data_IF_197042154367
#
_entry.id   IF_197042154367
#
_cell.length_a   1.000
_cell.length_b   1.000
_cell.length_c   1.000
_cell.angle_alpha   90.00
_cell.angle_beta   90.00
_cell.angle_gamma   90.00
#
_symmetry.space_group_name_H-M   'P 1'
#
loop_
_entity.id
_entity.type
_entity.pdbx_description
1 polymer ?
#
# COMPACT_ATOMS: atom_id res chain seq x y z
N UNK A 1 -61.65 -47.19 2.30
CA UNK A 1 -60.99 -46.37 1.11
C UNK A 1 -60.04 -45.47 2.22
N UNK A 2 -58.91 -45.50 2.00
CA UNK A 2 -57.68 -44.85 3.31
C UNK A 2 -57.15 -43.66 2.55
N UNK A 3 -57.63 -42.59 3.16
CA UNK A 3 -56.88 -41.20 2.41
C UNK A 3 -55.50 -40.84 3.07
N UNK A 4 -54.49 -40.85 2.07
CA UNK A 4 -53.13 -40.39 2.82
C UNK A 4 -53.54 -39.18 2.27
N UNK A 5 -53.00 -38.41 3.74
CA UNK A 5 -52.58 -37.07 3.76
C UNK A 5 -50.94 -37.24 3.26
N UNK A 6 -50.48 -36.63 2.01
CA UNK A 6 -48.83 -36.27 2.17
C UNK A 6 -48.90 -34.65 2.82
N UNK A 7 -48.38 -34.39 4.13
CA UNK A 7 -47.59 -33.06 4.21
C UNK A 7 -46.32 -32.80 3.65
N UNK A 8 -46.16 -31.77 2.98
CA UNK A 8 -45.29 -31.48 2.03
C UNK A 8 -44.23 -30.29 3.44
N UNK A 9 -42.99 -30.98 3.64
CA UNK A 9 -42.28 -29.95 4.49
C UNK A 9 -41.15 -29.15 4.05
N UNK A 10 -41.82 -28.31 3.57
CA UNK A 10 -41.11 -26.76 3.33
C UNK A 10 -40.20 -26.46 3.95
N UNK A 11 -38.72 -27.05 3.88
CA UNK A 11 -37.22 -26.22 4.53
C UNK A 11 -37.55 -25.32 4.14
N UNK A 12 -37.85 -24.30 4.56
CA UNK A 12 -37.22 -22.42 4.91
C UNK A 12 -35.60 -22.79 5.24
N UNK A 13 -35.21 -22.64 3.95
CA UNK A 13 -33.25 -22.27 4.09
C UNK A 13 -33.45 -20.55 4.66
N UNK A 14 -33.41 -20.34 5.78
CA UNK A 14 -33.34 -19.35 6.18
C UNK A 14 -31.72 -18.86 6.05
N UNK A 15 -30.98 -18.18 4.70
CA UNK A 15 -29.72 -17.37 4.26
C UNK A 15 -29.69 -16.58 5.44
N UNK A 16 -28.51 -17.17 6.51
CA UNK A 16 -28.28 -15.44 7.31
C UNK A 16 -27.23 -14.88 6.04
N UNK A 17 -27.63 -13.79 5.98
CA UNK A 17 -27.23 -12.44 5.47
C UNK A 17 -25.83 -12.52 7.00
N UNK A 18 -24.75 -12.52 6.51
CA UNK A 18 -23.99 -12.04 8.03
C UNK A 18 -23.57 -10.85 6.90
N UNK A 19 -23.83 -10.21 7.92
CA UNK A 19 -23.54 -8.77 7.36
C UNK A 19 -22.07 -8.49 7.83
N UNK A 20 -21.64 -7.66 6.45
CA UNK A 20 -20.01 -7.93 6.50
C UNK A 20 -19.06 -7.03 7.33
N UNK A 21 -17.89 -7.76 7.29
CA UNK A 21 -17.37 -7.48 9.31
C UNK A 21 -17.39 -5.50 8.67
N UNK A 22 -17.40 -4.59 9.99
CA UNK A 22 -17.25 -3.36 9.68
C UNK A 22 -15.97 -2.95 9.36
N UNK A 23 -15.53 -2.26 8.46
CA UNK A 23 -14.20 -1.83 8.03
C UNK A 23 -13.92 -0.58 8.94
N UNK A 24 -12.76 -0.59 9.53
CA UNK A 24 -12.16 0.46 9.80
C UNK A 24 -12.00 1.87 9.83
N UNK A 25 -12.26 2.96 9.74
CA UNK A 25 -11.57 3.77 9.35
C UNK A 25 -10.69 3.89 8.65
N UNK A 26 -10.14 4.90 7.82
CA UNK A 26 -8.83 5.15 6.94
C UNK A 26 -7.88 5.31 7.78
N UNK A 27 -8.06 6.53 8.99
CA UNK A 27 -7.11 7.25 9.88
C UNK A 27 -6.34 5.77 10.30
N UNK A 28 -7.18 4.55 11.18
CA UNK A 28 -6.89 3.44 12.15
C UNK A 28 -6.56 2.44 11.26
N UNK A 29 -6.80 2.25 10.01
CA UNK A 29 -6.19 1.07 8.59
C UNK A 29 -4.46 0.98 9.05
N UNK A 30 -4.31 -0.50 8.52
CA UNK A 30 -3.14 -0.88 8.15
C UNK A 30 -3.33 -1.53 6.74
N UNK A 31 -2.19 -0.59 5.66
CA UNK A 31 -2.20 -1.18 4.60
C UNK A 31 -0.81 -2.54 4.24
N UNK A 32 -1.42 -3.13 3.79
CA UNK A 32 -0.92 -4.42 3.20
C UNK A 32 -0.63 -4.56 1.73
N UNK A 33 0.57 -4.68 1.26
CA UNK A 33 0.98 -4.23 -0.13
C UNK A 33 1.77 -5.87 -0.55
N UNK A 34 0.63 -6.58 -1.65
CA UNK A 34 0.65 -7.90 -1.86
C UNK A 34 1.08 -7.50 -3.63
N UNK A 35 1.98 -8.17 -3.22
CA UNK A 35 3.07 -8.89 -4.67
C UNK A 35 2.08 -10.25 -5.51
N UNK A 36 1.23 -10.06 -6.60
CA UNK A 36 0.79 -11.01 -6.36
C UNK A 36 1.75 -12.08 -7.10
N UNK A 37 2.65 -11.78 -8.36
CA UNK A 37 3.39 -12.56 -8.55
C UNK A 37 3.92 -13.65 -7.52
N UNK A 38 4.99 -12.89 -6.41
CA UNK A 38 5.34 -13.88 -5.31
C UNK A 38 4.43 -14.14 -4.31
N UNK A 39 3.22 -14.10 -4.72
CA UNK A 39 2.52 -14.30 -3.03
C UNK A 39 1.99 -15.35 -2.94
N UNK A 40 2.42 -16.73 -3.85
CA UNK A 40 1.72 -18.03 -3.68
C UNK A 40 2.77 -18.39 -5.19
N UNK A 41 3.07 -19.96 -5.05
CA UNK A 41 3.68 -20.81 -5.39
C UNK A 41 3.01 -20.66 -7.35
N UNK A 42 1.80 -20.18 -7.34
CA UNK A 42 0.58 -19.78 -8.65
C UNK A 42 1.02 -18.59 -8.97
N UNK A 43 1.40 -17.68 -7.84
CA UNK A 43 1.42 -16.20 -8.62
C UNK A 43 -0.22 -15.60 -9.02
N UNK A 44 -1.01 -16.03 -8.84
CA UNK A 44 -2.61 -16.09 -9.48
C UNK A 44 -2.93 -15.32 -8.34
N UNK A 45 -4.37 -14.42 -9.20
CA UNK A 45 -5.45 -13.92 -8.11
C UNK A 45 -5.99 -15.32 -7.86
N UNK A 46 -6.58 -16.27 -8.21
CA UNK A 46 -6.97 -17.79 -7.67
C UNK A 46 -6.95 -18.21 -6.63
N UNK A 47 -5.28 -17.89 -6.60
CA UNK A 47 -4.71 -18.82 -5.24
C UNK A 47 -4.08 -17.44 -4.45
N UNK A 48 -4.40 -15.94 -4.90
CA UNK A 48 -4.17 -15.18 -3.22
C UNK A 48 -5.10 -15.05 -2.92
N UNK A 49 -6.51 -15.19 -3.51
CA UNK A 49 -7.42 -15.21 -2.90
C UNK A 49 -7.82 -16.15 -1.88
N UNK A 50 -7.05 -17.59 -1.90
CA UNK A 50 -7.46 -18.81 -0.74
C UNK A 50 -6.51 -17.65 0.47
N UNK A 51 -5.55 -16.88 0.24
CA UNK A 51 -5.15 -15.98 1.45
C UNK A 51 -5.66 -14.95 1.84
N UNK A 52 -6.87 -14.58 1.76
CA UNK A 52 -7.42 -13.56 1.84
C UNK A 52 -8.05 -13.44 3.35
N UNK A 53 -8.68 -15.10 3.80
CA UNK A 53 -8.87 -15.32 5.27
C UNK A 53 -8.10 -14.69 6.20
N UNK A 54 -6.55 -15.34 6.02
CA UNK A 54 -5.34 -15.07 7.19
C UNK A 54 -5.24 -13.81 6.82
N UNK A 55 -4.82 -12.90 5.54
CA UNK A 55 -4.70 -11.61 5.85
C UNK A 55 -5.74 -10.39 6.89
N UNK A 56 -7.42 -11.10 6.92
CA UNK A 56 -8.41 -10.84 7.41
C UNK A 56 -8.51 -11.05 8.99
N UNK A 57 -7.67 -12.20 9.12
CA UNK A 57 -7.55 -12.71 10.50
C UNK A 57 -6.23 -11.79 10.94
N UNK A 58 -5.41 -11.69 10.15
CA UNK A 58 -4.06 -10.91 10.92
C UNK A 58 -4.44 -8.92 11.21
N UNK A 59 -5.86 -8.91 10.51
CA UNK A 59 -6.53 -7.39 10.97
C UNK A 59 -6.27 -6.79 9.79
N UNK A 60 -5.40 -7.02 8.70
CA UNK A 60 -5.23 -6.03 7.69
C UNK A 60 -6.75 -5.24 7.06
N UNK A 61 -6.25 -4.11 6.43
CA UNK A 61 -7.78 -3.24 6.37
C UNK A 61 -7.57 -2.61 5.22
N UNK A 62 -6.37 -2.81 4.23
CA UNK A 62 -6.59 -2.29 2.99
C UNK A 62 -5.56 -3.72 2.52
N UNK A 63 -5.85 -4.23 1.57
CA UNK A 63 -4.86 -4.27 0.21
C UNK A 63 -4.25 -3.89 -1.03
N UNK A 64 -3.49 -3.47 -0.68
CA UNK A 64 -2.62 -2.37 -1.49
C UNK A 64 -2.16 -3.58 -2.82
N UNK A 65 -2.41 -4.03 -4.15
CA UNK A 65 -2.31 -4.72 -5.05
C UNK A 65 -0.88 -4.09 -6.03
N UNK A 66 0.03 -4.66 -6.28
CA UNK A 66 1.35 -4.31 -6.97
C UNK A 66 0.49 -4.08 -8.60
N UNK A 67 0.89 -3.32 -9.02
CA UNK A 67 0.82 -3.47 -10.69
C UNK A 67 -0.04 -4.52 -11.29
N UNK A 68 -1.23 -4.41 -11.58
CA UNK A 68 -1.82 -5.86 -11.80
C UNK A 68 -1.98 -6.48 -13.47
N UNK A 69 -1.39 -5.37 -14.11
CA UNK A 69 -1.45 -5.19 -15.26
C UNK A 69 -0.91 -5.72 -16.36
N UNK A 70 -1.57 -6.20 -17.64
CA UNK A 70 -0.56 -6.56 -18.69
C UNK A 70 0.91 -6.23 -19.14
N UNK A 71 1.79 -6.95 -19.06
CA UNK A 71 3.56 -6.34 -19.24
C UNK A 71 4.21 -6.18 -20.31
N UNK A 72 4.72 -5.13 -21.19
CA UNK A 72 5.24 -4.75 -22.36
C UNK A 72 6.17 -6.06 -22.53
N UNK A 73 6.51 -6.27 -23.71
CA UNK A 73 7.44 -6.95 -24.29
C UNK A 73 8.81 -6.72 -24.93
N UNK A 74 8.36 -5.55 -25.74
CA UNK A 74 9.73 -4.36 -26.04
C UNK A 74 10.70 -4.25 -25.10
N UNK A 75 12.20 -4.38 -24.70
CA UNK A 75 13.15 -3.63 -24.01
C UNK A 75 12.83 -4.49 -22.60
N UNK A 76 11.77 -5.45 -22.45
CA UNK A 76 11.80 -6.42 -21.15
C UNK A 76 12.87 -6.67 -20.66
N UNK A 77 12.91 -6.14 -19.49
CA UNK A 77 14.23 -6.75 -17.97
C UNK A 77 13.76 -8.05 -17.66
N UNK A 78 14.52 -9.11 -17.53
CA UNK A 78 14.40 -10.28 -17.33
C UNK A 78 13.55 -11.07 -17.99
N UNK A 79 13.35 -11.80 -16.75
CA UNK A 79 12.34 -13.02 -17.75
C UNK A 79 10.96 -12.50 -17.79
N UNK A 80 9.93 -12.21 -16.56
CA UNK A 80 8.93 -11.51 -16.25
C UNK A 80 8.24 -10.19 -16.72
N UNK A 81 9.56 -9.59 -17.32
CA UNK A 81 9.57 -8.00 -17.26
C UNK A 81 9.37 -7.40 -15.62
N UNK A 82 9.51 -5.86 -15.62
CA UNK A 82 8.82 -4.85 -15.10
C UNK A 82 7.29 -4.78 -14.37
N UNK A 83 6.82 -5.16 -13.45
CA UNK A 83 5.03 -4.57 -12.92
C UNK A 83 4.75 -3.47 -13.86
N UNK A 84 6.03 -2.54 -13.61
CA UNK A 84 5.87 -0.63 -13.75
C UNK A 84 5.27 -0.54 -15.41
N UNK A 85 6.16 -1.92 -16.44
CA UNK A 85 5.94 -1.43 -17.53
C UNK A 85 4.34 -2.04 -18.32
N UNK A 86 3.77 -1.42 -17.90
CA UNK A 86 2.42 -1.27 -18.14
C UNK A 86 1.71 -1.24 -19.69
N UNK A 87 1.38 -2.45 -20.39
CA UNK A 87 0.90 -2.91 -21.62
C UNK A 87 -0.23 -2.27 -21.76
N UNK A 88 -1.09 -2.46 -20.66
CA UNK A 88 -2.72 -2.03 -21.55
C UNK A 88 -3.64 -1.81 -19.91
N UNK A 89 -3.67 -0.47 -19.26
CA UNK A 89 -4.18 -0.06 -18.13
C UNK A 89 -5.31 -0.63 -17.71
N UNK A 90 -6.50 -1.25 -18.88
CA UNK A 90 -7.77 -1.56 -18.55
C UNK A 90 -7.79 -3.18 -18.64
N UNK A 91 -6.50 -4.10 -18.24
CA UNK A 91 -6.80 -5.46 -18.42
C UNK A 91 -5.59 -5.92 -17.32
N UNK A 92 -6.32 -7.05 -16.97
CA UNK A 92 -5.20 -8.44 -16.19
C UNK A 92 -4.31 -8.70 -17.32
N UNK A 93 -2.70 -8.85 -15.99
CA UNK A 93 -1.68 -9.87 -16.36
C UNK A 93 -2.37 -11.38 -17.05
N UNK A 94 -1.93 -11.76 -17.88
CA UNK A 94 -2.30 -12.80 -17.88
C UNK A 94 -1.65 -14.17 -17.16
N UNK A 95 -0.58 -13.35 -16.38
CA UNK A 95 0.23 -14.37 -15.67
C UNK A 95 -0.71 -14.40 -14.07
N UNK A 96 -1.74 -13.55 -13.97
CA UNK A 96 -2.20 -13.26 -12.75
C UNK A 96 -3.67 -13.89 -12.94
N UNK A 97 -4.24 -14.32 -14.12
CA UNK A 97 -5.27 -14.90 -14.75
C UNK A 97 -5.75 -13.82 -15.38
N UNK A 98 -7.44 -14.00 -15.07
CA UNK A 98 -8.39 -13.13 -16.04
C UNK A 98 -8.92 -11.45 -15.37
N UNK A 99 -9.63 -11.34 -15.95
CA UNK A 99 -10.75 -10.38 -15.13
C UNK A 99 -11.73 -10.86 -14.45
N UNK A 100 -11.97 -11.90 -14.92
CA UNK A 100 -12.82 -12.55 -13.58
C UNK A 100 -12.70 -13.36 -12.59
N UNK A 101 -11.24 -13.69 -12.86
CA UNK A 101 -10.61 -13.79 -11.30
C UNK A 101 -9.99 -12.97 -10.15
N UNK A 102 -9.84 -11.41 -10.98
CA UNK A 102 -9.54 -10.43 -10.21
C UNK A 102 -10.92 -9.72 -9.62
N UNK A 103 -12.17 -10.18 -10.36
CA UNK A 103 -13.35 -9.62 -9.78
C UNK A 103 -14.14 -10.88 -8.76
N UNK A 104 -13.32 -11.92 -8.75
CA UNK A 104 -13.52 -12.64 -7.61
C UNK A 104 -12.62 -12.56 -6.52
N UNK A 105 -11.52 -12.25 -6.62
CA UNK A 105 -10.67 -11.71 -5.37
C UNK A 105 -11.16 -10.57 -5.09
N UNK A 106 -11.77 -9.25 -5.77
CA UNK A 106 -12.38 -8.51 -5.29
C UNK A 106 -13.62 -8.60 -3.99
N UNK A 107 -14.24 -9.36 -4.72
CA UNK A 107 -15.46 -9.75 -4.23
C UNK A 107 -15.48 -10.55 -2.84
N UNK A 108 -14.56 -11.40 -2.85
CA UNK A 108 -13.92 -11.98 -1.52
C UNK A 108 -13.24 -11.58 -0.62
N UNK A 109 -12.37 -10.47 -0.82
CA UNK A 109 -11.75 -9.24 -0.61
C UNK A 109 -12.97 -8.38 0.25
N UNK A 110 -14.09 -8.10 -0.03
CA UNK A 110 -14.68 -7.20 0.57
C UNK A 110 -16.00 -8.05 1.21
N UNK A 111 -15.94 -9.25 0.69
CA UNK A 111 -17.10 -10.03 2.06
C UNK A 111 -16.13 -10.37 3.42
N UNK A 112 -14.78 -9.76 3.29
CA UNK A 112 -13.99 -10.18 4.72
C UNK A 112 -13.58 -9.46 5.00
N UNK A 113 -14.27 -7.65 5.00
CA UNK A 113 -14.37 -6.63 4.98
C UNK A 113 -12.68 -5.83 4.39
N UNK A 114 -12.01 -6.27 3.65
CA UNK A 114 -11.04 -5.68 3.52
C UNK A 114 -11.11 -4.68 2.11
N UNK A 115 -10.52 -3.69 2.08
CA UNK A 115 -10.39 -2.65 0.91
C UNK A 115 -9.78 -3.44 -0.11
N UNK A 116 -9.57 -2.62 -1.68
CA UNK A 116 -8.89 -3.27 -2.75
C UNK A 116 -7.93 -2.03 -3.01
N UNK A 117 -6.61 -1.73 -2.97
CA UNK A 117 -6.08 -0.67 -3.71
C UNK A 117 -5.22 -1.31 -4.36
N UNK A 118 -5.15 -0.67 -5.79
CA UNK A 118 -4.64 -0.92 -7.27
C UNK A 118 -3.34 -0.19 -7.05
N UNK A 119 -2.40 -0.18 -7.55
CA UNK A 119 -0.89 0.63 -8.31
C UNK A 119 -1.54 1.48 -9.85
N UNK A 120 -1.17 2.73 -9.64
CA UNK A 120 -1.35 3.56 -10.94
C UNK A 120 0.17 3.86 -11.33
N UNK A 121 0.15 3.37 -12.23
CA UNK A 121 1.98 3.79 -12.82
C UNK A 121 1.23 4.97 -13.71
N UNK A 122 1.23 6.47 -13.69
CA UNK A 122 0.87 7.75 -14.12
C UNK A 122 2.14 8.06 -15.12
N UNK A 123 2.95 7.82 -14.70
CA UNK A 123 4.27 8.57 -15.81
C UNK A 123 4.31 8.04 -16.60
N UNK A 124 4.58 6.70 -16.98
CA UNK A 124 4.55 6.13 -18.25
C UNK A 124 4.04 4.65 -18.73
N UNK A 125 4.31 4.07 -19.56
CA UNK A 125 3.42 2.68 -20.45
C UNK A 125 4.63 1.95 -20.76
N UNK A 126 4.84 0.76 -21.19
CA UNK A 126 5.63 0.08 -21.46
C UNK A 126 6.05 1.06 -23.28
N UNK A 127 7.01 0.76 -24.30
CA UNK A 127 6.86 0.81 -25.52
C UNK A 127 6.06 0.33 -26.28
N UNK A 128 5.79 -0.69 -26.00
CA UNK A 128 4.27 -1.46 -27.00
C UNK A 128 3.22 -1.54 -26.36
N UNK A 129 3.39 -0.44 -26.00
CA UNK A 129 1.55 -0.49 -24.96
C UNK A 129 0.31 0.17 -25.99
N UNK A 130 -0.30 -0.33 -26.01
CA UNK A 130 -1.99 -0.37 -26.50
C UNK A 130 -2.00 0.91 -26.68
N UNK A 131 -1.53 2.20 -26.74
CA UNK A 131 -1.80 3.12 -26.79
C UNK A 131 -0.66 3.98 -27.12
N UNK A 132 0.65 3.19 -27.32
CA UNK A 132 1.92 3.62 -28.54
C UNK A 132 1.54 3.41 -29.85
N UNK A 133 0.90 2.70 -29.79
CA UNK A 133 -0.10 2.41 -31.81
C UNK A 133 -1.43 2.92 -31.64
N UNK A 134 -2.04 3.37 -31.08
CA UNK A 134 -3.86 3.12 -30.92
C UNK A 134 -4.04 4.89 -30.37
N UNK A 135 -3.25 5.54 -30.32
CA UNK A 135 -3.26 6.80 -30.08
C UNK A 135 -2.41 7.65 -30.59
N UNK A 136 -2.56 9.01 -31.29
CA UNK A 136 -1.67 10.31 -31.68
C UNK A 136 -0.63 10.05 -30.88
N UNK A 137 0.85 10.24 -31.99
CA UNK A 137 1.79 10.31 -31.21
C UNK A 137 2.54 10.99 -30.31
N UNK A 138 1.75 12.19 -30.03
CA UNK A 138 1.72 13.31 -29.20
C UNK A 138 1.17 12.93 -27.83
N UNK A 139 0.57 11.72 -27.51
CA UNK A 139 0.18 11.29 -26.65
C UNK A 139 1.98 10.83 -25.63
N UNK A 140 2.59 10.73 -26.41
CA UNK A 140 3.97 10.82 -25.61
C UNK A 140 5.21 11.96 -25.61
N UNK A 141 5.91 11.33 -24.83
CA UNK A 141 6.93 12.71 -24.71
C UNK A 141 7.88 11.79 -25.87
N UNK A 142 9.22 12.44 -26.73
CA UNK A 142 9.64 12.28 -28.21
C UNK A 142 11.17 12.80 -27.76
N UNK A 143 11.91 12.09 -28.60
CA UNK A 143 13.24 12.71 -29.01
C UNK A 143 13.18 13.53 -30.16
N UNK A 144 14.50 14.09 -30.34
CA UNK A 144 14.62 14.78 -31.58
C UNK A 144 14.11 13.82 -32.66
N UNK A 145 14.58 12.34 -32.81
CA UNK A 145 14.31 11.43 -33.89
C UNK A 145 12.98 10.92 -33.88
N UNK A 146 12.26 11.16 -33.21
CA UNK A 146 10.85 10.61 -32.85
C UNK A 146 10.55 9.49 -32.24
N UNK A 147 11.68 8.89 -31.54
CA UNK A 147 11.54 7.86 -30.19
C UNK A 147 10.80 8.69 -29.12
N UNK A 148 9.97 7.60 -28.77
CA UNK A 148 9.45 7.53 -27.31
C UNK A 148 10.78 7.75 -26.29
N UNK A 149 10.73 8.64 -24.95
CA UNK A 149 11.80 8.73 -24.33
C UNK A 149 11.60 7.83 -23.06
N UNK A 150 12.61 7.90 -22.36
CA UNK A 150 12.26 7.06 -20.66
C UNK A 150 12.90 7.68 -19.75
N UNK A 151 12.08 7.76 -18.85
CA UNK A 151 13.18 8.08 -17.52
C UNK A 151 14.27 7.34 -16.85
N UNK A 152 15.53 8.02 -16.55
CA UNK A 152 16.65 7.33 -15.87
C UNK A 152 17.36 6.10 -16.44
N UNK A 153 17.06 4.97 -16.16
CA UNK A 153 17.83 3.81 -16.82
C UNK A 153 16.53 2.76 -17.61
N UNK A 154 15.29 3.47 -17.28
CA UNK A 154 13.94 2.34 -17.52
C UNK A 154 13.37 2.30 -19.09
N UNK A 155 14.44 1.84 -19.49
CA UNK A 155 14.59 1.36 -21.25
C UNK A 155 13.39 0.31 -21.88
N UNK A 156 12.55 -0.22 -20.44
CA UNK A 156 11.31 -1.10 -20.56
C UNK A 156 9.98 -0.04 -20.36
N UNK A 157 10.12 1.28 -20.33
CA UNK A 157 9.26 2.34 -20.68
C UNK A 157 8.97 3.35 -21.40
N UNK A 158 7.91 4.13 -21.48
CA UNK A 158 7.96 5.44 -22.52
C UNK A 158 6.97 6.43 -21.65
N UNK A 159 7.54 7.48 -21.47
CA UNK A 159 7.51 8.47 -20.92
C UNK A 159 5.95 9.63 -21.43
N UNK A 160 4.71 9.07 -20.70
CA UNK A 160 3.40 9.79 -21.49
C UNK A 160 3.76 11.18 -21.44
N UNK A 161 3.40 12.39 -22.14
CA UNK A 161 3.08 13.78 -22.26
C UNK A 161 1.98 14.12 -21.78
N UNK A 162 1.68 14.57 -20.81
CA UNK A 162 1.07 15.69 -20.31
C UNK A 162 0.73 16.65 -20.31
N UNK A 163 1.73 17.73 -21.31
CA UNK A 163 1.48 18.53 -21.89
C UNK A 163 -0.27 18.23 -23.13
N UNK A 164 -0.46 16.81 -23.54
CA UNK A 164 -1.80 17.15 -24.05
C UNK A 164 -2.98 16.65 -23.14
N UNK A 165 -4.08 17.33 -23.13
CA UNK A 165 -4.70 16.82 -22.32
C UNK A 165 -5.57 15.95 -22.75
N UNK A 166 -5.60 15.13 -24.18
CA UNK A 166 -6.35 13.56 -24.35
C UNK A 166 -5.52 12.78 -23.80
N UNK A 167 -4.50 12.58 -22.96
CA UNK A 167 -3.46 11.75 -22.14
C UNK A 167 -4.56 12.01 -21.25
N UNK A 168 -4.96 13.52 -20.47
CA UNK A 168 -5.42 13.07 -18.47
C UNK A 168 -6.70 12.78 -19.20
N UNK A 169 -7.31 13.19 -20.53
CA UNK A 169 -8.62 11.99 -20.31
C UNK A 169 -9.06 10.63 -20.30
N UNK A 170 -8.10 10.13 -21.10
CA UNK A 170 -7.42 8.58 -21.00
C UNK A 170 -6.95 8.11 -20.41
N UNK A 171 -6.25 8.95 -19.12
CA UNK A 171 -5.88 8.20 -18.08
C UNK A 171 -7.35 8.28 -16.95
N UNK A 172 -8.27 9.04 -16.82
CA UNK A 172 -9.37 9.48 -16.60
C UNK A 172 -9.89 8.47 -16.66
N UNK A 173 -10.20 7.98 -17.96
CA UNK A 173 -10.95 7.13 -18.33
C UNK A 173 -11.03 5.80 -17.85
N UNK A 174 -9.58 5.39 -17.95
CA UNK A 174 -8.88 4.67 -17.40
C UNK A 174 -9.24 4.14 -16.12
N UNK A 175 -9.09 4.99 -15.02
CA UNK A 175 -9.15 4.95 -13.57
C UNK A 175 -10.60 4.96 -13.30
N UNK A 176 -11.73 5.67 -14.37
CA UNK A 176 -12.95 4.91 -13.82
C UNK A 176 -13.45 3.63 -14.17
N UNK A 177 -12.83 3.17 -14.94
CA UNK A 177 -12.77 1.60 -15.30
C UNK A 177 -12.74 0.83 -14.28
N UNK A 178 -11.85 1.22 -13.74
CA UNK A 178 -11.62 -0.10 -12.35
C UNK A 178 -12.19 0.63 -11.57
N UNK A 179 -12.67 1.78 -11.22
CA UNK A 179 -13.63 2.25 -10.28
C UNK A 179 -14.93 1.43 -10.29
N UNK A 180 -16.02 1.98 -11.05
CA UNK A 180 -16.94 0.90 -11.89
C UNK A 180 -17.03 -0.29 -11.76
N UNK A 181 -15.20 -1.49 -11.67
CA UNK A 181 -15.52 -2.56 -11.25
C UNK A 181 -15.61 -2.80 -9.57
N UNK A 182 -15.51 -1.38 -8.70
CA UNK A 182 -15.32 -1.84 -7.22
C UNK A 182 -14.40 -1.88 -6.38
N UNK A 183 -13.49 -0.97 -6.93
CA UNK A 183 -12.19 -1.19 -5.83
C UNK A 183 -12.07 0.07 -5.03
N UNK A 184 -11.37 0.00 -4.09
CA UNK A 184 -11.42 1.14 -3.14
C UNK A 184 -10.58 2.24 -3.11
N UNK A 185 -9.19 2.75 -3.76
CA UNK A 185 -8.26 2.91 -4.07
C UNK A 185 -7.41 2.82 -4.99
N UNK A 186 -6.04 3.95 -5.00
CA UNK A 186 -5.14 3.76 -5.90
C UNK A 186 -3.70 4.35 -5.25
N UNK A 187 -2.58 3.44 -5.44
CA UNK A 187 -1.64 4.02 -5.14
C UNK A 187 -1.11 4.50 -6.32
N UNK A 188 -0.46 5.50 -6.21
CA UNK A 188 -0.23 6.36 -7.47
C UNK A 188 1.48 6.31 -7.67
N UNK A 189 2.47 5.63 -8.55
CA UNK A 189 3.45 5.63 -8.85
C UNK A 189 4.05 7.24 -9.07
N UNK A 190 5.24 7.38 -8.78
CA UNK A 190 5.83 8.37 -8.92
C UNK A 190 4.81 9.78 -9.23
N UNK A 191 3.98 9.86 -7.82
CA UNK A 191 3.25 10.97 -8.27
C UNK A 191 3.79 12.70 -8.38
N UNK A 192 4.67 12.64 -7.77
CA UNK A 192 6.11 13.83 -7.86
C UNK A 192 6.30 14.08 -9.07
N UNK A 193 6.32 12.94 -9.95
CA UNK A 193 6.81 13.20 -11.65
C UNK A 193 5.44 13.72 -12.61
N UNK A 194 4.42 13.11 -12.29
CA UNK A 194 3.10 13.34 -12.31
C UNK A 194 3.12 15.07 -12.40
N UNK A 195 2.17 16.13 -13.55
CA UNK A 195 1.64 17.35 -13.27
C UNK A 195 1.07 17.35 -11.90
N UNK A 196 0.85 18.15 -11.06
CA UNK A 196 0.71 18.34 -9.84
C UNK A 196 -1.06 18.83 -10.61
N UNK A 197 -1.20 19.61 -11.22
CA UNK A 197 -2.48 20.25 -11.88
C UNK A 197 -3.23 19.05 -12.16
N UNK A 198 -2.95 18.00 -13.13
CA UNK A 198 -3.70 16.66 -13.56
C UNK A 198 -3.93 15.82 -12.53
N UNK A 199 -3.26 15.41 -10.86
CA UNK A 199 -3.82 14.99 -9.93
C UNK A 199 -4.77 15.78 -9.26
N UNK A 200 -5.03 17.47 -9.09
CA UNK A 200 -5.67 17.71 -8.70
C UNK A 200 -6.91 18.10 -9.45
N UNK A 201 -6.99 18.17 -10.71
CA UNK A 201 -8.67 17.83 -11.34
C UNK A 201 -8.97 16.73 -11.55
N UNK A 202 -7.91 15.38 -11.78
CA UNK A 202 -8.23 13.90 -11.64
C UNK A 202 -8.81 13.90 -10.04
N UNK A 203 -8.34 14.07 -9.19
CA UNK A 203 -9.34 13.27 -7.95
C UNK A 203 -10.67 13.91 -7.77
N UNK A 204 -10.48 15.57 -7.51
CA UNK A 204 -11.55 16.57 -7.72
C UNK A 204 -12.34 15.90 -8.60
N UNK A 205 -11.97 15.70 -10.07
CA UNK A 205 -13.46 15.30 -10.97
C UNK A 205 -13.85 13.52 -10.20
N UNK A 206 -13.18 13.29 -9.79
CA UNK A 206 -13.82 11.38 -9.57
C UNK A 206 -13.97 11.32 -7.89
N UNK A 207 -13.80 12.09 -6.81
CA UNK A 207 -14.25 12.33 -5.75
C UNK A 207 -15.78 12.61 -6.07
N UNK A 208 -16.89 13.24 -6.68
CA UNK A 208 -17.67 13.84 -7.25
C UNK A 208 -18.60 12.75 -7.80
N UNK A 209 -18.27 11.37 -7.77
CA UNK A 209 -19.10 10.10 -8.65
C UNK A 209 -17.89 9.10 -7.23
N UNK A 210 -17.38 9.11 -6.95
CA UNK A 210 -16.83 8.60 -5.88
C UNK A 210 -16.10 9.03 -4.86
N UNK A 211 -16.52 9.18 -3.71
CA UNK A 211 -16.10 10.46 -2.45
C UNK A 211 -15.35 9.54 -1.58
N UNK A 212 -15.64 7.94 -1.39
CA UNK A 212 -14.88 7.03 -0.66
C UNK A 212 -13.36 6.07 -1.41
N UNK A 213 -12.94 6.68 -2.17
CA UNK A 213 -11.33 6.72 -2.98
C UNK A 213 -10.91 7.09 -2.00
N UNK A 214 -9.47 5.79 -1.54
CA UNK A 214 -8.40 6.55 -1.04
C UNK A 214 -7.43 6.33 -2.20
N UNK A 215 -6.68 7.55 -1.94
CA UNK A 215 -5.49 7.54 -3.02
C UNK A 215 -4.36 8.31 -2.30
N UNK A 216 -3.34 7.04 -2.35
CA UNK A 216 -1.72 7.08 -2.11
C UNK A 216 -1.29 7.63 -2.94
N UNK A 217 -0.13 8.43 -2.67
CA UNK A 217 0.69 8.99 -3.38
C UNK A 217 2.29 8.32 -2.97
N UNK A 218 2.84 7.93 -3.54
CA UNK A 218 4.06 7.79 -3.69
C UNK A 218 5.30 8.85 -4.30
N UNK A 219 5.11 9.19 -2.80
CA UNK A 219 5.80 11.26 -2.73
C UNK A 219 5.86 11.87 -1.46
N UNK A 220 6.83 12.57 -1.49
CA UNK A 220 6.83 13.34 0.35
C UNK A 220 6.56 14.87 -0.08
N UNK A 221 5.92 15.01 -1.08
CA UNK A 221 5.44 17.42 -1.08
C UNK A 221 3.95 17.21 -0.67
N UNK A 222 4.19 18.03 0.56
CA UNK A 222 2.99 18.31 0.96
C UNK A 222 2.09 19.05 0.35
N UNK A 223 2.63 19.46 -1.29
CA UNK A 223 1.52 19.92 -2.27
C UNK A 223 0.41 18.60 -2.66
N UNK A 224 0.76 17.52 -2.64
CA UNK A 224 -0.05 16.41 -3.07
C UNK A 224 -1.32 16.13 -1.72
N UNK A 225 -1.25 16.38 -0.46
CA UNK A 225 -2.27 16.70 0.49
C UNK A 225 -3.22 18.34 -0.07
N UNK A 226 -2.21 19.06 -0.25
CA UNK A 226 -2.84 20.40 0.17
C UNK A 226 -3.43 20.94 -0.87
N UNK A 227 -3.21 20.38 -1.99
CA UNK A 227 -3.73 21.15 -3.81
C UNK A 227 -4.31 19.49 -4.28
N UNK A 228 -3.99 18.37 -4.32
CA UNK A 228 -4.61 17.38 -4.83
C UNK A 228 -5.44 16.21 -4.42
N UNK A 229 -5.50 16.69 -2.95
CA UNK A 229 -6.27 15.78 -2.12
C UNK A 229 -5.90 14.52 -1.85
N UNK A 230 -4.65 13.98 -2.03
CA UNK A 230 -4.01 12.62 -1.55
C UNK A 230 -4.68 12.71 0.15
N UNK A 231 -4.90 11.40 0.62
CA UNK A 231 -5.09 10.89 1.79
C UNK A 231 -4.11 10.33 2.23
N UNK A 232 -2.63 9.94 1.48
CA UNK A 232 -1.58 9.12 2.31
C UNK A 232 -0.47 9.59 1.13
N UNK A 233 0.65 9.84 2.01
CA UNK A 233 2.04 9.67 1.34
C UNK A 233 3.00 9.22 1.89
N UNK A 234 4.15 8.95 1.00
CA UNK A 234 5.17 8.35 1.78
C UNK A 234 5.78 9.31 2.96
N UNK A 235 6.50 8.16 3.62
CA UNK A 235 7.21 8.76 4.59
C UNK A 235 8.97 8.20 4.16
N UNK A 236 9.52 8.72 3.08
CA UNK A 236 10.60 7.83 2.54
C UNK A 236 11.59 8.04 3.68
N UNK A 237 11.97 9.61 4.16
CA UNK A 237 12.68 10.41 4.98
C UNK A 237 13.00 9.45 6.29
N UNK A 238 11.75 9.23 7.20
CA UNK A 238 11.43 8.50 7.98
C UNK A 238 11.92 6.93 7.69
N UNK A 239 11.86 6.28 6.61
CA UNK A 239 12.16 4.87 6.34
C UNK A 239 14.13 4.94 6.22
N UNK A 240 14.75 5.79 5.72
CA UNK A 240 15.87 6.20 5.91
C UNK A 240 16.79 6.06 7.13
N UNK A 241 15.89 7.06 7.85
CA UNK A 241 16.35 7.77 9.19
C UNK A 241 16.17 6.38 10.02
N UNK A 242 15.38 5.57 10.13
CA UNK A 242 15.12 4.35 10.73
C UNK A 242 16.22 3.39 10.15
N UNK A 243 16.42 3.05 9.06
CA UNK A 243 17.90 2.32 8.53
C UNK A 243 19.29 2.74 9.31
N UNK A 244 19.06 4.17 9.59
CA UNK A 244 20.46 4.90 9.73
C UNK A 244 20.53 5.09 11.62
N UNK A 245 19.11 4.76 12.14
CA UNK A 245 19.23 4.46 13.39
C UNK A 245 20.14 3.03 13.50
N UNK A 246 19.29 2.30 12.82
CA UNK A 246 19.37 0.93 13.09
C UNK A 246 21.37 0.24 13.21
N UNK A 247 21.67 1.66 12.33
CA UNK A 247 23.01 1.20 12.00
C UNK A 247 24.13 1.74 13.07
N UNK A 248 23.30 2.86 13.86
CA UNK A 248 24.23 3.84 14.78
C UNK A 248 24.62 5.00 14.26
N UNK A 249 24.27 5.27 12.84
CA UNK A 249 24.36 6.73 12.60
C UNK A 249 23.83 7.50 12.45
N UNK A 250 22.38 7.62 12.88
CA UNK A 250 21.49 8.48 14.02
C UNK A 250 20.94 8.24 15.15
N UNK A 251 19.80 8.86 16.05
CA UNK A 251 19.47 8.40 16.84
C UNK A 251 18.40 9.23 17.22
N UNK A 252 17.97 8.72 18.85
CA UNK A 252 16.61 9.75 18.93
C UNK A 252 16.32 11.23 19.11
N UNK A 253 17.48 11.83 18.50
CA UNK A 253 17.31 13.16 18.52
C UNK A 253 17.48 13.53 16.96
N UNK A 254 17.97 13.09 16.07
CA UNK A 254 17.27 13.07 14.74
C UNK A 254 16.02 12.39 14.60
N UNK A 255 15.36 11.15 14.91
CA UNK A 255 14.32 11.50 14.95
C UNK A 255 12.83 12.44 15.14
N UNK A 256 13.20 12.82 16.46
CA UNK A 256 12.64 13.71 16.97
C UNK A 256 12.64 15.36 16.30
N UNK A 257 13.73 15.47 15.51
CA UNK A 257 13.70 16.70 14.85
C UNK A 257 13.14 16.39 13.09
N UNK A 258 13.04 14.77 12.84
CA UNK A 258 12.33 14.83 11.85
C UNK A 258 10.90 14.93 12.08
N UNK A 259 10.31 14.31 13.50
CA UNK A 259 8.75 14.40 13.29
C UNK A 259 8.39 15.75 13.38
N UNK A 260 9.52 16.61 14.56
CA UNK A 260 8.98 18.43 14.31
C UNK A 260 8.87 18.97 12.92
N UNK A 261 9.36 18.88 11.94
CA UNK A 261 10.12 18.94 10.33
C UNK A 261 8.58 18.06 9.86
N UNK A 262 8.41 17.15 9.72
CA UNK A 262 7.27 16.54 9.22
C UNK A 262 6.07 17.52 9.75
N UNK A 263 5.76 17.28 10.81
CA UNK A 263 4.25 18.20 11.10
C UNK A 263 4.39 19.70 10.95
N UNK A 264 5.59 20.34 10.89
CA UNK A 264 5.33 21.67 10.07
C UNK A 264 4.94 21.89 8.82
N UNK A 265 5.74 20.70 7.54
CA UNK A 265 5.66 20.21 6.66
C UNK A 265 4.00 20.29 6.37
N UNK A 266 4.17 19.34 6.34
CA UNK A 266 2.49 18.44 6.23
C UNK A 266 0.83 18.63 6.93
N UNK A 267 0.26 19.20 6.16
CA UNK A 267 -1.16 19.12 6.71
C UNK A 267 -1.47 18.22 7.90
N UNK A 268 -2.43 18.79 8.82
CA UNK A 268 -2.85 17.91 9.99
C UNK A 268 -3.68 16.64 9.77
N UNK A 269 -4.08 16.49 8.61
CA UNK A 269 -4.92 15.86 8.05
C UNK A 269 -4.52 14.55 6.98
N UNK A 270 -3.02 14.46 6.59
CA UNK A 270 -2.49 14.06 6.00
C UNK A 270 -1.82 12.63 6.35
N UNK A 271 -2.06 11.64 6.19
CA UNK A 271 -1.21 10.38 6.38
C UNK A 271 -0.18 9.89 5.76
N UNK A 272 1.03 9.56 6.71
CA UNK A 272 2.23 9.42 5.90
C UNK A 272 2.42 8.02 5.99
N UNK A 273 2.38 7.49 5.16
CA UNK A 273 2.65 6.16 4.86
C UNK A 273 4.08 5.59 5.63
N UNK A 274 4.27 4.62 6.75
CA UNK A 274 5.24 4.31 7.02
C UNK A 274 5.80 3.06 7.11
N UNK A 275 7.07 2.74 6.70
CA UNK A 275 7.14 1.38 6.69
C UNK A 275 8.53 1.09 6.86
N UNK A 276 9.13 -0.22 7.20
CA UNK A 276 10.60 -0.97 7.48
C UNK A 276 10.57 -1.39 5.96
N UNK A 277 9.74 -1.67 5.02
CA UNK A 277 9.86 -2.54 3.55
C UNK A 277 8.72 -2.34 2.71
N UNK A 278 9.31 -2.03 1.23
CA UNK A 278 8.29 -2.25 0.45
C UNK A 278 9.00 -3.41 -0.57
N UNK A 279 7.90 -3.21 -1.78
CA UNK A 279 8.65 -4.17 -2.95
C UNK A 279 10.13 -3.29 -3.53
N UNK A 280 10.52 -2.18 -3.38
CA UNK A 280 11.75 -1.68 -3.68
C UNK A 280 13.00 -1.62 -2.97
N UNK A 281 12.26 -1.41 -1.42
CA UNK A 281 13.39 -1.61 -0.20
C UNK A 281 14.00 -2.79 -0.43
N UNK A 282 12.85 -4.02 -0.45
CA UNK A 282 13.24 -5.58 -0.19
C UNK A 282 14.11 -6.20 -1.79
N UNK A 283 13.80 -5.93 -2.82
CA UNK A 283 14.03 -6.48 -4.39
C UNK A 283 15.91 -5.66 -4.34
N UNK A 284 15.92 -3.86 -3.89
CA UNK A 284 16.90 -3.51 -4.40
C UNK A 284 18.01 -3.10 -3.08
N UNK A 285 17.69 -2.68 -2.01
CA UNK A 285 18.22 -2.29 -0.34
C UNK A 285 18.22 -3.40 0.07
N UNK A 286 17.66 -4.29 0.19
CA UNK A 286 17.72 -5.45 0.98
C UNK A 286 16.37 -5.51 2.04
N UNK A 287 16.39 -6.84 2.42
CA UNK A 287 15.24 -7.41 3.73
C UNK A 287 15.78 -6.22 4.94
N UNK A 288 14.23 -6.00 5.59
CA UNK A 288 14.46 -5.38 6.66
C UNK A 288 15.54 -6.30 7.69
N UNK A 289 15.81 -7.46 7.05
CA UNK A 289 16.83 -7.94 8.50
C UNK A 289 18.31 -7.55 8.40
N UNK A 290 18.61 -7.40 6.77
CA UNK A 290 19.77 -7.19 5.89
C UNK A 290 20.21 -5.57 6.33
N UNK A 291 18.87 -4.72 6.58
CA UNK A 291 19.20 -2.88 6.64
C UNK A 291 19.47 -2.71 8.17
N UNK A 292 18.62 -3.77 9.10
CA UNK A 292 17.90 -2.90 10.38
C UNK A 292 18.01 -4.16 11.24
N UNK A 293 18.42 -5.41 10.98
CA UNK A 293 19.49 -6.27 11.93
C UNK A 293 18.25 -6.55 12.83
N UNK A 294 18.74 -6.81 14.29
CA UNK A 294 17.82 -6.58 15.66
C UNK A 294 16.54 -5.22 15.49
N UNK A 295 17.42 -4.60 15.41
CA UNK A 295 16.10 -2.81 15.53
C UNK A 295 15.08 -3.63 14.65
N UNK A 296 14.58 -4.17 13.38
CA UNK A 296 13.40 -4.26 13.10
C UNK A 296 12.47 -4.68 13.42
N UNK A 297 12.55 -5.24 14.93
CA UNK A 297 11.44 -5.33 15.47
C UNK A 297 10.67 -3.95 16.07
N UNK A 298 11.37 -3.26 16.81
CA UNK A 298 11.37 -1.82 17.10
C UNK A 298 11.51 -0.89 16.24
N UNK A 299 11.60 -0.73 15.26
CA UNK A 299 11.34 0.23 13.65
C UNK A 299 9.60 0.20 13.41
N UNK A 300 9.37 -1.21 13.30
CA UNK A 300 8.41 -1.89 12.87
C UNK A 300 7.19 -1.24 14.14
N UNK A 301 7.28 -1.62 15.56
CA UNK A 301 6.54 -0.66 16.50
C UNK A 301 6.26 0.28 15.74
N UNK A 302 7.64 1.78 15.72
CA UNK A 302 7.44 2.93 15.56
C UNK A 302 6.64 2.98 14.21
N UNK A 303 6.91 2.46 13.55
CA UNK A 303 5.45 2.54 12.15
C UNK A 303 4.27 2.83 12.24
N UNK A 304 3.48 1.53 13.61
CA UNK A 304 2.44 1.75 13.66
C UNK A 304 2.14 2.79 14.98
N UNK A 305 3.00 3.38 15.57
CA UNK A 305 2.74 4.33 16.54
C UNK A 305 3.50 5.64 17.03
N UNK A 306 3.94 5.72 15.95
CA UNK A 306 4.35 7.29 15.99
C UNK A 306 3.18 8.62 15.28
N UNK A 307 3.16 9.58 14.90
CA UNK A 307 2.47 10.52 14.77
C UNK A 307 2.17 10.61 13.04
N UNK A 308 1.11 10.81 12.89
CA UNK A 308 0.50 10.89 11.35
C UNK A 308 0.16 9.78 10.59
N UNK A 309 1.19 8.60 11.05
CA UNK A 309 1.74 7.15 10.63
C UNK A 309 0.23 6.41 10.10
N UNK A 310 0.39 5.81 9.12
CA UNK A 310 -0.20 4.90 8.48
C UNK A 310 0.62 3.95 8.75
N UNK A 311 0.23 2.53 8.94
CA UNK A 311 1.49 1.31 8.61
C UNK A 311 1.39 0.74 7.72
N UNK A 312 2.48 0.41 6.86
CA UNK A 312 2.79 -0.54 5.29
C UNK A 312 3.16 -1.79 5.89
N UNK A 313 2.60 -2.65 5.63
CA UNK A 313 3.05 -4.48 5.68
C UNK A 313 3.26 -4.92 4.20
N UNK A 314 4.65 -5.04 3.95
CA UNK A 314 5.25 -5.87 3.07
C UNK A 314 4.69 -7.10 2.84
N UNK A 315 4.76 -7.98 1.41
CA UNK A 315 4.37 -9.73 1.45
C UNK A 315 5.51 -10.06 2.28
N UNK A 316 5.06 -10.82 2.83
CA UNK A 316 5.89 -11.72 3.76
C UNK A 316 6.60 -11.38 5.16
N UNK A 317 6.24 -10.13 5.16
CA UNK A 317 6.89 -9.29 6.50
C UNK A 317 6.50 -10.41 7.93
N UNK A 318 5.33 -10.17 7.65
CA UNK A 318 4.35 -11.02 8.75
C UNK A 318 4.78 -12.89 8.97
N UNK A 319 5.31 -12.76 8.34
CA UNK A 319 6.20 -14.46 8.15
C UNK A 319 7.31 -13.75 8.84
N UNK A 320 8.40 -12.97 8.92
CA UNK A 320 9.72 -12.74 8.81
C UNK A 320 10.24 -13.44 7.46
N UNK A 321 9.55 -13.39 6.38
CA UNK A 321 10.00 -13.93 5.32
C UNK A 321 12.09 -13.09 5.38
N UNK A 322 13.08 -13.72 5.22
CA UNK A 322 14.53 -12.77 5.33
C UNK A 322 14.68 -13.16 3.62
N UNK A 323 14.07 -12.86 2.69
CA UNK A 323 14.44 -13.05 1.59
C UNK A 323 14.07 -11.87 0.60
N UNK A 324 15.01 -11.54 -0.31
CA UNK A 324 14.81 -10.76 -1.62
C UNK A 324 14.08 -11.42 -2.60
N UNK A 325 12.89 -10.68 -2.83
CA UNK A 325 12.21 -11.17 -4.34
C UNK A 325 13.05 -10.76 -5.35
N UNK A 326 13.68 -11.94 -6.40
CA UNK A 326 13.71 -11.55 -7.95
C UNK A 326 12.59 -10.63 -8.19
N UNK A 327 12.90 -9.38 -8.41
CA UNK A 327 11.76 -8.21 -9.00
C UNK A 327 11.43 -8.85 -10.46
N UNK A 328 12.18 -9.16 -11.58
CA UNK A 328 11.93 -9.91 -12.99
C UNK A 328 11.70 -11.25 -13.47
N UNK A 329 11.66 -11.97 -12.05
CA UNK A 329 11.40 -13.33 -12.21
C UNK A 329 9.69 -13.77 -11.22
N UNK A 330 9.88 -15.26 -11.59
CA UNK A 330 8.93 -15.97 -10.63
C UNK A 330 9.65 -16.72 -9.75
N UNK A 331 9.44 -15.64 -8.21
CA UNK A 331 10.11 -16.00 -6.43
C UNK A 331 9.63 -16.32 -5.67
N UNK A 332 8.40 -17.19 -5.81
CA UNK A 332 6.78 -16.88 -4.24
C UNK A 332 7.64 -17.37 -2.86
N UNK A 333 6.87 -16.70 -2.53
CA UNK A 333 6.87 -17.19 -1.11
C UNK A 333 6.16 -18.74 -1.04
N UNK A 334 6.85 -19.88 -0.44
CA UNK A 334 6.48 -20.86 -0.30
C UNK A 334 5.87 -21.26 0.92
N UNK A 335 5.58 -20.81 2.23
CA UNK A 335 4.80 -21.03 3.35
C UNK A 335 4.80 -19.95 3.80
N UNK A 336 3.08 -19.99 4.18
CA UNK A 336 2.54 -18.48 5.24
C UNK A 336 2.31 -19.37 6.42
N UNK A 337 3.16 -19.98 7.18
CA UNK A 337 3.69 -20.92 8.41
C UNK A 337 3.43 -19.24 10.09
N UNK A 338 2.69 -19.70 10.57
CA UNK A 338 2.90 -18.48 11.53
C UNK A 338 4.15 -18.54 12.86
N UNK A 339 4.12 -17.50 13.18
CA UNK A 339 5.44 -17.52 13.72
C UNK A 339 5.74 -16.22 14.53
N UNK A 340 6.31 -16.06 15.17
CA UNK A 340 6.49 -14.48 16.24
C UNK A 340 6.29 -13.42 15.16
N UNK A 341 6.89 -13.46 14.10
CA UNK A 341 6.57 -11.97 13.29
C UNK A 341 5.23 -12.18 13.30
N UNK A 342 3.96 -13.41 12.86
CA UNK A 342 2.80 -13.23 12.76
C UNK A 342 2.29 -12.76 13.92
N UNK A 343 2.77 -13.04 15.62
CA UNK A 343 2.43 -12.84 16.17
C UNK A 343 2.75 -10.71 16.85
N UNK A 344 3.65 -10.86 16.21
CA UNK A 344 4.02 -9.31 16.57
C UNK A 344 3.04 -8.32 15.71
N UNK A 345 3.02 -8.97 14.25
CA UNK A 345 2.16 -8.10 13.61
C UNK A 345 0.52 -7.88 14.12
N UNK A 346 -0.02 -8.97 14.45
CA UNK A 346 -1.15 -9.15 14.77
C UNK A 346 -1.71 -8.45 15.88
N UNK A 347 -0.53 -8.36 16.92
CA UNK A 347 -0.58 -7.64 18.12
C UNK A 347 -0.40 -6.00 17.55
N UNK A 348 0.85 -5.41 17.18
CA UNK A 348 0.79 -4.06 16.40
C UNK A 348 -0.90 -3.59 16.17
N UNK A 349 -1.25 -4.73 15.03
CA UNK A 349 -2.72 -4.23 14.44
C UNK A 349 -3.36 -3.94 15.33
N UNK A 350 -3.62 -4.74 16.37
CA UNK A 350 -4.80 -5.19 17.33
C UNK A 350 -4.50 -3.60 17.94
N UNK A 351 -3.35 -3.54 18.64
CA UNK A 351 -3.44 -2.12 19.63
C UNK A 351 -3.71 -0.97 18.78
N UNK A 352 -3.52 -0.97 17.51
CA UNK A 352 -3.57 0.45 17.03
C UNK A 352 -5.49 0.43 16.34
N UNK A 353 -6.54 -0.57 16.07
CA UNK A 353 -7.26 -0.81 16.08
C UNK A 353 -8.39 -0.18 17.23
N UNK A 354 -7.70 -0.93 18.38
CA UNK A 354 -8.49 -0.50 19.54
C UNK A 354 -7.93 0.46 20.44
N UNK A 355 -6.98 1.08 20.14
CA UNK A 355 -6.54 2.78 20.59
C UNK A 355 -6.78 3.78 19.83
N UNK A 356 -7.37 4.44 19.44
CA UNK A 356 -8.02 5.99 18.36
C UNK A 356 -6.97 6.83 18.63
N UNK A 357 -6.31 7.03 19.45
CA UNK A 357 -4.96 7.74 19.46
C UNK A 357 -3.42 7.25 19.00
N UNK A 358 -4.12 6.04 18.18
CA UNK A 358 -2.88 5.67 17.08
C UNK A 358 -3.15 5.95 16.03
N UNK A 359 -4.37 6.61 15.75
CA UNK A 359 -4.92 6.93 14.40
C UNK A 359 -3.87 8.00 13.56
N UNK A 360 -4.02 7.69 12.03
CA UNK A 360 -3.30 8.73 11.07
C UNK A 360 -3.67 10.40 10.94
N UNK A 361 -3.14 11.41 11.16
CA UNK A 361 -3.87 12.53 10.52
C UNK A 361 -4.01 13.32 11.86
N UNK A 362 -5.05 13.94 11.69
CA UNK A 362 -5.66 14.85 12.66
C UNK A 362 -6.28 14.32 13.64
N UNK A 363 -6.98 13.05 13.17
CA UNK A 363 -7.98 12.62 14.62
C UNK A 363 -6.87 11.79 15.44
N UNK A 364 -5.87 11.40 15.12
CA UNK A 364 -4.65 10.73 16.25
C UNK A 364 -4.33 11.62 17.34
N UNK A 365 -3.81 11.07 18.87
CA UNK A 365 -4.00 11.53 19.71
C UNK A 365 -2.32 12.80 19.90
N UNK A 366 -2.46 13.25 20.77
CA UNK A 366 -1.55 14.19 20.89
C UNK A 366 -0.20 13.92 21.09
N UNK A 367 0.58 13.64 20.20
CA UNK A 367 2.24 13.16 20.92
C UNK A 367 3.09 13.96 21.76
N UNK A 368 3.31 13.60 22.64
CA UNK A 368 4.60 13.80 23.60
C UNK A 368 5.88 13.29 23.91
N UNK A 369 6.33 14.24 24.21
CA UNK A 369 7.73 13.15 24.47
C UNK A 369 7.83 13.62 26.26
N UNK A 370 8.05 11.65 26.74
CA UNK A 370 8.57 11.78 28.52
C UNK A 370 9.80 12.04 28.47
N UNK A 371 10.58 11.34 28.02
CA UNK A 371 11.88 11.14 27.79
C UNK A 371 12.16 10.85 26.81
N UNK A 372 13.65 11.42 26.56
CA UNK A 372 14.75 10.89 25.48
C UNK A 372 16.04 11.22 25.59
N UNK A 373 16.61 10.10 26.60
CA UNK A 373 17.82 10.03 27.27
C UNK A 373 18.47 8.13 26.67
N UNK A 374 19.76 8.66 26.84
CA UNK A 374 20.75 7.58 26.47
C UNK A 374 20.04 6.52 25.52
N UNK A 375 20.01 7.26 24.45
CA UNK A 375 18.71 6.29 22.99
C UNK A 375 17.90 5.65 23.61
N UNK A 376 17.32 5.86 24.79
CA UNK A 376 15.61 5.41 24.75
C UNK A 376 14.61 6.69 24.50
N UNK A 377 13.55 6.40 23.44
CA UNK A 377 12.53 7.00 23.37
C UNK A 377 11.15 7.18 24.31
N UNK A 378 10.98 7.75 25.24
CA UNK A 378 9.44 7.25 25.58
C UNK A 378 8.18 8.40 24.99
N UNK A 379 7.31 8.22 25.00
CA UNK A 379 6.65 9.07 24.24
C UNK A 379 4.92 8.45 24.45
N UNK A 380 4.18 9.66 24.27
CA UNK A 380 2.67 9.11 24.40
C UNK A 380 2.15 9.73 23.26
N UNK A 381 0.90 9.12 22.79
CA UNK A 381 0.07 9.45 22.25
C UNK A 381 -1.59 9.46 22.91
N UNK A 382 -2.15 10.56 23.21
CA UNK A 382 -2.79 11.44 23.95
C UNK A 382 -4.15 11.75 23.23
N UNK A 383 -5.57 11.21 23.74
CA UNK A 383 -7.12 11.74 23.43
C UNK A 383 -7.39 11.85 24.78
N UNK A 384 -8.85 12.83 24.70
CA UNK A 384 -9.65 12.48 26.30
C UNK A 384 -9.57 11.33 27.25
N UNK A 385 -9.78 10.30 26.09
CA UNK A 385 -10.44 8.95 27.08
C UNK A 385 -9.55 7.87 26.22
N UNK A 386 -8.10 8.19 25.74
CA UNK A 386 -7.43 6.81 25.08
C UNK A 386 -5.81 7.50 25.08
N UNK A 387 -5.35 6.90 25.61
CA UNK A 387 -3.77 7.10 25.85
C UNK A 387 -2.68 5.90 25.86
N UNK A 388 -1.90 6.27 25.11
CA UNK A 388 -1.06 5.00 24.43
C UNK A 388 0.42 5.50 24.95
N UNK A 389 1.22 4.64 25.61
CA UNK A 389 2.54 5.19 25.98
C UNK A 389 3.42 4.08 25.62
N UNK A 390 4.46 4.41 24.59
CA UNK A 390 5.30 3.93 24.11
C UNK A 390 6.89 4.34 24.47
N UNK A 391 7.19 2.80 24.68
CA UNK A 391 8.79 3.39 24.72
C UNK A 391 9.76 2.17 23.72
N UNK A 392 11.03 2.90 23.35
CA UNK A 392 11.65 2.36 22.34
C UNK A 392 13.36 2.31 22.77
N UNK A 393 13.97 1.44 22.87
CA UNK A 393 15.08 1.22 22.91
C UNK A 393 15.95 1.70 21.34
N UNK A 394 16.41 2.40 20.90
CA UNK A 394 16.64 2.92 19.59
C UNK A 394 18.24 2.65 19.96
N UNK A 395 18.92 1.62 20.09
CA UNK A 395 20.41 1.18 20.14
C UNK A 395 20.20 -0.64 20.88
N UNK A 396 21.02 -0.94 20.67
CA UNK A 396 21.35 -2.54 21.20
C UNK A 396 21.42 -2.60 22.65
N UNK A 397 20.47 -2.96 23.42
CA UNK A 397 20.07 -4.37 22.95
C UNK A 397 18.86 -4.05 21.92
N UNK A 398 18.38 -3.21 22.13
CA UNK A 398 16.88 -3.06 21.36
C UNK A 398 15.71 -3.53 21.68
N UNK A 399 15.07 -2.99 21.93
CA UNK A 399 13.56 -3.18 22.97
C UNK A 399 12.40 -1.93 22.85
N UNK A 400 10.99 -2.73 22.91
CA UNK A 400 10.08 -1.87 23.00
C UNK A 400 9.16 -2.45 24.01
N UNK A 401 8.14 -1.34 24.60
CA UNK A 401 6.85 -1.22 25.45
C UNK A 401 6.00 -0.05 25.18
N UNK A 402 4.64 -1.11 24.99
CA UNK A 402 3.41 -0.40 24.69
C UNK A 402 2.46 -0.35 25.94
N UNK A 403 1.70 0.56 26.68
CA UNK A 403 1.04 0.70 27.13
C UNK A 403 -0.15 1.14 26.82
N UNK A 404 -1.79 0.77 27.23
CA UNK A 404 -2.89 2.05 26.58
C UNK A 404 -3.40 2.18 27.85
N UNK A 405 -4.24 2.69 28.32
CA UNK A 405 -4.94 3.62 28.96
C UNK A 405 -6.35 3.68 28.52
#
# INVERSE_FOLDING_TARGET
MKKILFAILAAVMVVSCAQAPKQQPLENSVVYEMNVRQYTPEGTFAAAQQQLPRLAELGVDIVWLMPIYPIGVEGRKGELGSYYAVKNYCDINPEFGTLADFDNFLAEAHRLGLRVVIDWVANHTSPDAVWVTGKPADWYERDAEGNTTFTADWSDTANLNYENPEVWKGMQDALRFWMERGIDGFRCDMACEVPLEFWQETIAGLRADYPHMYWLAEGEEPKLHTLSDFNASYSWELHHMMNSIARGEQGVEDLLAYLAKDAERHPANAFRLMFTSNHDENSWAGTEFERMGDAAKVMAVLTFTLPGGQPLIYTGQEIGWNKRFEFFQHDPVISWEANEYTELYKWLIDIRHNNPALAAGANGGKFEVVSAEDGVLVFTRTLPENKVTVKAELKAPWSYEITAE
#
